data_IF_055313226632
#
_entry.id   IF_055313226632
#
_cell.length_a   1.000
_cell.length_b   1.000
_cell.length_c   1.000
_cell.angle_alpha   90.00
_cell.angle_beta   90.00
_cell.angle_gamma   90.00
#
_symmetry.space_group_name_H-M   'P 1'
#
loop_
_entity.id
_entity.type
_entity.pdbx_description
1 polymer ?
#
# COMPACT_ATOMS: atom_id res chain seq x y z
N UNK A 1 6.79 7.15 -29.40
CA UNK A 1 5.71 8.29 -29.31
C UNK A 1 5.12 9.15 -27.98
N UNK A 2 5.46 7.78 -27.03
CA UNK A 2 4.41 7.44 -26.09
C UNK A 2 4.22 7.43 -24.78
N UNK A 3 5.54 7.54 -24.13
CA UNK A 3 5.74 7.70 -22.79
C UNK A 3 6.21 9.38 -23.00
N UNK A 4 6.17 10.11 -23.28
CA UNK A 4 6.48 11.82 -23.69
C UNK A 4 5.00 12.75 -23.42
N UNK A 5 3.85 11.81 -23.89
CA UNK A 5 2.96 12.19 -23.45
C UNK A 5 2.37 12.04 -21.84
N UNK A 6 2.43 12.50 -20.75
CA UNK A 6 2.16 12.51 -19.83
C UNK A 6 0.58 12.25 -19.38
N UNK A 7 -0.36 12.57 -20.37
CA UNK A 7 -1.61 12.32 -19.89
C UNK A 7 -1.87 11.01 -20.65
N UNK A 8 -1.07 10.33 -21.55
CA UNK A 8 -1.44 8.64 -21.37
C UNK A 8 -1.66 7.78 -20.90
N UNK A 9 -2.94 6.71 -21.25
CA UNK A 9 -2.68 5.69 -20.64
C UNK A 9 -0.88 4.87 -19.60
N UNK A 10 -0.56 4.72 -20.80
CA UNK A 10 0.92 4.27 -20.99
C UNK A 10 2.15 5.18 -19.51
N UNK A 11 1.64 6.46 -19.70
CA UNK A 11 2.88 7.33 -18.69
C UNK A 11 2.05 7.42 -17.65
N UNK A 12 1.16 7.33 -17.21
CA UNK A 12 -0.11 6.63 -15.95
C UNK A 12 0.71 5.59 -15.61
N UNK A 13 0.33 4.31 -16.33
CA UNK A 13 0.58 3.07 -15.60
C UNK A 13 2.46 3.30 -15.35
N UNK A 14 3.33 3.65 -16.09
CA UNK A 14 4.74 3.87 -16.43
C UNK A 14 5.23 4.66 -14.82
N UNK A 15 4.47 5.76 -14.64
CA UNK A 15 4.74 6.57 -13.78
C UNK A 15 3.95 6.25 -11.97
N UNK A 16 3.19 5.80 -12.30
CA UNK A 16 2.30 5.22 -11.32
C UNK A 16 3.64 3.82 -10.37
N UNK A 17 3.83 2.93 -11.43
CA UNK A 17 4.75 1.48 -11.03
C UNK A 17 5.65 2.03 -10.35
N UNK A 18 6.61 3.20 -10.86
CA UNK A 18 7.93 3.83 -10.70
C UNK A 18 8.28 4.54 -9.51
N UNK A 19 7.03 5.08 -9.04
CA UNK A 19 6.26 5.71 -7.95
C UNK A 19 6.48 4.24 -7.05
N UNK A 20 5.59 3.18 -7.03
CA UNK A 20 6.01 1.93 -6.27
C UNK A 20 6.80 1.55 -5.69
N UNK A 21 7.78 1.36 -7.02
CA UNK A 21 8.96 0.71 -6.84
C UNK A 21 10.07 1.94 -6.12
N UNK A 22 9.95 2.84 -6.24
CA UNK A 22 10.75 4.45 -5.13
C UNK A 22 10.25 4.17 -3.98
N UNK A 23 9.64 4.02 -3.75
CA UNK A 23 8.05 3.98 -2.34
C UNK A 23 9.18 2.27 -1.56
N UNK A 24 8.83 1.41 -2.19
CA UNK A 24 9.55 -0.20 -1.81
C UNK A 24 10.90 0.31 -1.66
N UNK A 25 11.71 0.75 -2.34
CA UNK A 25 13.18 0.88 -1.79
C UNK A 25 13.43 1.13 -0.82
N UNK A 26 12.43 2.18 -0.10
CA UNK A 26 12.85 3.28 1.28
C UNK A 26 12.14 2.27 2.44
N UNK A 27 11.31 0.71 1.80
CA UNK A 27 10.67 0.46 3.35
C UNK A 27 11.69 -0.52 3.74
N UNK A 28 11.64 -1.17 5.08
CA UNK A 28 13.20 -2.13 5.67
C UNK A 28 11.82 -3.33 5.60
N UNK A 29 10.89 -3.31 5.52
CA UNK A 29 9.93 -4.75 5.62
C UNK A 29 9.82 -5.40 4.31
N UNK A 30 10.03 -4.46 3.28
CA UNK A 30 10.57 -5.42 2.18
C UNK A 30 11.70 -6.13 2.07
N UNK A 31 12.21 -6.00 2.98
CA UNK A 31 13.96 -7.08 2.70
C UNK A 31 13.44 -8.05 2.49
N UNK A 32 14.37 -8.72 1.52
CA UNK A 32 14.06 -10.18 1.41
C UNK A 32 14.36 -11.57 2.29
N UNK A 33 14.60 -10.77 3.37
CA UNK A 33 14.80 -11.85 4.73
C UNK A 33 13.83 -11.11 5.30
N UNK A 34 12.83 -11.14 4.79
CA UNK A 34 11.59 -10.45 6.38
C UNK A 34 10.91 -11.58 5.96
N UNK A 35 9.98 -11.93 6.91
CA UNK A 35 8.97 -12.80 7.14
C UNK A 35 7.41 -12.16 6.43
N UNK A 36 6.82 -13.00 5.88
CA UNK A 36 5.28 -12.27 5.67
C UNK A 36 3.96 -13.28 6.44
N UNK A 37 2.72 -12.73 6.64
CA UNK A 37 1.83 -13.17 6.65
C UNK A 37 0.73 -12.91 5.76
N UNK A 38 -0.08 -13.59 5.48
CA UNK A 38 -1.37 -13.32 4.73
C UNK A 38 -2.63 -13.82 5.91
N UNK A 39 -3.55 -11.92 6.20
CA UNK A 39 -4.31 -12.07 6.30
C UNK A 39 -5.86 -11.72 6.31
N UNK A 40 -6.87 -12.72 6.85
CA UNK A 40 -8.28 -13.18 5.58
C UNK A 40 -9.11 -12.46 6.27
N UNK A 41 -9.25 -11.29 5.90
CA UNK A 41 -10.08 -10.54 6.62
C UNK A 41 -11.45 -10.15 5.66
N UNK A 42 -11.14 -10.16 4.58
CA UNK A 42 -11.73 -9.90 3.25
C UNK A 42 -11.77 -9.97 2.35
N UNK A 43 -12.47 -11.37 1.59
CA UNK A 43 -12.29 -11.83 0.81
C UNK A 43 -11.63 -11.23 -1.27
N UNK A 44 -12.28 -10.03 -0.36
CA UNK A 44 -11.80 -8.75 -1.55
C UNK A 44 -11.40 -8.39 -1.49
N UNK A 45 -10.15 -8.32 -0.14
CA UNK A 45 -8.70 -8.01 -0.17
C UNK A 45 -7.47 -9.07 -0.28
N UNK A 46 -6.50 -8.32 -0.67
CA UNK A 46 -5.38 -9.41 -0.47
C UNK A 46 -4.86 -8.45 0.70
N UNK A 47 -4.39 -8.64 1.68
CA UNK A 47 -3.67 -8.28 3.02
C UNK A 47 -2.33 -8.97 3.71
N UNK A 48 -1.25 -8.18 3.35
CA UNK A 48 -0.13 -8.83 3.93
C UNK A 48 0.90 -7.95 4.44
N UNK A 49 0.91 -8.72 5.75
CA UNK A 49 1.48 -7.95 6.44
C UNK A 49 3.20 -8.44 6.13
N UNK A 50 4.55 -7.39 6.41
CA UNK A 50 5.74 -7.94 6.23
C UNK A 50 6.69 -7.29 7.31
N UNK A 51 6.98 -8.05 7.56
CA UNK A 51 8.23 -8.24 8.88
C UNK A 51 9.28 -7.72 8.82
N UNK A 52 10.45 -7.26 9.23
CA UNK A 52 11.56 -6.94 9.50
C UNK A 52 12.35 -6.63 10.05
N UNK A 53 13.29 -7.10 11.28
CA UNK A 53 13.55 -7.06 12.87
C UNK A 53 12.51 -6.42 13.30
N UNK A 54 12.41 -5.05 13.87
CA UNK A 54 11.15 -4.30 14.34
C UNK A 54 10.55 -3.47 14.10
N UNK A 55 10.56 -3.25 12.33
CA UNK A 55 9.90 -2.88 11.26
C UNK A 55 9.05 -3.38 10.83
N UNK A 56 7.53 -3.21 10.62
CA UNK A 56 5.67 -3.89 9.95
C UNK A 56 5.66 -3.06 8.64
N UNK A 57 4.97 -3.59 7.61
CA UNK A 57 4.08 -2.66 6.68
C UNK A 57 3.18 -3.98 6.61
N UNK A 58 1.89 -3.12 6.75
CA UNK A 58 0.38 -3.95 5.98
C UNK A 58 0.55 -3.65 4.53
N UNK A 59 0.04 -3.82 3.52
CA UNK A 59 0.40 -4.05 2.44
C UNK A 59 -1.69 -4.55 2.08
N UNK A 60 -2.54 -3.34 1.57
CA UNK A 60 -4.00 -3.79 1.23
C UNK A 60 -3.89 -3.45 -0.08
N UNK A 61 -4.66 -4.67 -0.81
CA UNK A 61 -4.74 -4.33 -1.93
C UNK A 61 -6.24 -4.87 -2.22
N UNK A 62 -6.72 -4.16 -2.75
CA UNK A 62 -8.35 -4.51 -2.94
C UNK A 62 -8.10 -4.92 -4.72
N UNK A 63 -8.94 -5.99 -4.77
CA UNK A 63 -8.86 -6.51 -6.17
C UNK A 63 -10.33 -6.66 -6.84
N UNK A 64 -11.13 -5.75 -6.20
CA UNK A 64 -12.25 -5.72 -7.15
C UNK A 64 -12.90 -3.95 -7.47
N UNK A 65 -13.86 -3.87 -7.80
CA UNK A 65 -14.64 -2.50 -8.15
C UNK A 65 -14.72 -1.99 -7.16
N UNK A 66 -15.46 -2.37 -6.00
CA UNK A 66 -16.15 -2.40 -4.81
C UNK A 66 -15.21 -1.31 -3.93
N UNK A 67 -15.94 -0.36 -3.28
CA UNK A 67 -15.06 0.26 -2.06
C UNK A 67 -15.62 -0.47 -0.41
N UNK A 68 -14.37 -0.23 0.03
CA UNK A 68 -14.37 -1.53 1.09
C UNK A 68 -13.62 -0.70 2.67
N UNK A 69 -14.60 -0.62 3.48
CA UNK A 69 -14.36 -0.12 4.64
C UNK A 69 -13.33 -0.85 5.41
N UNK A 70 -11.83 -0.59 6.04
CA UNK A 70 -11.46 -0.98 7.35
C UNK A 70 -11.05 0.06 8.53
N UNK A 71 -12.37 0.40 8.90
CA UNK A 71 -12.35 1.70 10.08
C UNK A 71 -11.18 0.92 11.14
N UNK A 72 -10.77 -0.19 10.95
CA UNK A 72 -9.57 -0.49 11.85
C UNK A 72 -8.26 -0.07 11.91
N UNK A 73 -8.15 -0.07 10.77
CA UNK A 73 -6.90 0.88 10.28
C UNK A 73 -6.72 2.65 10.06
N UNK A 74 -8.11 3.15 10.08
CA UNK A 74 -8.28 4.61 10.03
C UNK A 74 -6.96 5.08 11.30
N UNK A 75 -6.36 6.02 10.94
CA UNK A 75 -4.96 6.70 11.42
C UNK A 75 -3.60 6.07 11.21
N UNK A 76 -3.68 4.75 10.48
CA UNK A 76 -2.46 4.71 10.04
C UNK A 76 -1.99 5.40 8.78
N UNK A 77 -0.46 5.26 8.96
CA UNK A 77 0.47 6.43 8.29
C UNK A 77 0.43 5.67 6.48
N UNK A 78 0.10 5.68 5.33
CA UNK A 78 0.08 5.09 4.17
C UNK A 78 1.18 5.82 3.44
N UNK A 79 2.19 4.86 3.64
CA UNK A 79 3.83 4.96 2.65
C UNK A 79 3.49 5.38 1.36
N UNK A 80 2.61 5.18 0.31
CA UNK A 80 2.62 5.51 -0.84
C UNK A 80 2.36 6.71 -1.31
N UNK A 81 1.09 7.23 -0.83
CA UNK A 81 1.12 8.61 -0.68
C UNK A 81 1.08 9.87 0.62
N UNK A 82 1.92 8.97 1.46
CA UNK A 82 2.37 9.90 2.65
C UNK A 82 1.23 10.46 3.31
N UNK A 83 0.17 10.15 3.70
CA UNK A 83 -1.14 10.50 4.36
C UNK A 83 -1.99 9.61 5.23
N UNK A 84 -1.99 10.41 6.33
CA UNK A 84 -3.33 9.74 7.02
C UNK A 84 -4.27 8.66 6.54
N UNK A 85 -4.60 7.58 6.39
CA UNK A 85 -5.57 6.76 5.80
C UNK A 85 -6.47 6.94 6.56
N UNK A 86 -7.64 7.20 6.04
CA UNK A 86 -8.59 7.62 6.18
C UNK A 86 -9.94 6.15 6.54
N UNK A 87 -9.40 4.87 6.13
CA UNK A 87 -10.02 3.90 6.46
C UNK A 87 -10.85 3.22 5.07
N UNK A 88 -10.98 4.23 4.30
CA UNK A 88 -11.44 3.64 3.26
C UNK A 88 -10.33 2.93 1.93
N UNK A 89 -10.77 1.83 1.57
CA UNK A 89 -10.27 1.27 0.62
C UNK A 89 -10.53 1.75 -0.64
N UNK A 90 -10.24 2.04 -1.69
CA UNK A 90 -10.74 2.67 -3.21
C UNK A 90 -10.79 1.12 -4.61
N UNK A 91 -11.52 1.23 -5.14
CA UNK A 91 -11.61 0.17 -5.59
C UNK A 91 -10.16 -0.02 -6.64
N UNK A 92 -9.69 -0.80 -6.73
CA UNK A 92 -8.22 -1.47 -7.22
C UNK A 92 -6.77 -0.58 -6.13
N UNK A 93 -7.25 -0.44 -5.37
CA UNK A 93 -6.50 0.54 -4.45
C UNK A 93 -5.41 -0.03 -4.22
N UNK A 94 -4.25 0.26 -3.70
CA UNK A 94 -3.15 -0.16 -3.27
C UNK A 94 -2.44 0.69 -2.10
N UNK A 95 -2.43 -0.13 -0.57
CA UNK A 95 -1.69 1.34 0.42
C UNK A 95 -0.78 0.26 1.09
N UNK A 96 0.34 1.30 1.68
CA UNK A 96 1.34 0.70 2.23
C UNK A 96 1.49 1.53 3.56
N UNK A 97 0.32 0.52 4.15
CA UNK A 97 0.19 1.18 6.21
C UNK A 97 1.41 0.36 7.26
N UNK A 98 1.88 1.39 8.03
CA UNK A 98 2.38 1.62 9.19
C UNK A 98 1.46 1.77 10.41
N UNK A 99 1.34 1.52 11.09
CA UNK A 99 0.86 2.39 12.71
C UNK A 99 1.11 3.36 13.10
N UNK A 100 0.67 4.40 13.55
CA UNK A 100 0.91 5.27 13.23
C UNK A 100 0.29 5.26 15.13
N UNK A 101 1.66 5.16 15.15
CA UNK A 101 2.33 5.51 17.27
C UNK A 101 1.82 6.87 17.13
N UNK A 102 1.17 7.37 17.29
CA UNK A 102 0.47 8.25 17.84
C UNK A 102 1.68 8.35 19.62
N UNK A 103 2.56 9.26 20.06
CA UNK A 103 3.60 9.21 21.16
C UNK A 103 2.89 8.43 22.58
N UNK A 104 3.11 7.30 23.07
CA UNK A 104 3.36 7.06 24.58
C UNK A 104 3.67 8.19 25.04
#
# INVERSE_FOLDING_TARGET
RTLSDVGSLRSRVFSGYLHLLNVRKKIPSFNPAGTREVLNIDKRLLIIVRQYRDKAVRVVINVTKDIIFLSEYAGDFDLICCKVFDGTVSPYGVFFLITNTKGS
#
